data_IF_723076415585
#
_entry.id   IF_723076415585
#
_cell.length_a   1.000
_cell.length_b   1.000
_cell.length_c   1.000
_cell.angle_alpha   90.00
_cell.angle_beta   90.00
_cell.angle_gamma   90.00
#
_symmetry.space_group_name_H-M   'P 1'
#
loop_
_entity.id
_entity.type
_entity.pdbx_description
1 polymer ?
#
# COMPACT_ATOMS: atom_id res chain seq x y z
N UNK A 1 43.44 8.98 -20.26
CA UNK A 1 43.08 7.40 -18.90
C UNK A 1 42.01 8.20 -17.91
N UNK A 2 42.25 9.42 -18.00
CA UNK A 2 41.37 9.62 -16.44
C UNK A 2 39.53 10.25 -16.76
N UNK A 3 39.97 10.52 -18.38
CA UNK A 3 38.62 10.98 -19.17
C UNK A 3 37.70 9.96 -19.45
N UNK A 4 37.87 8.59 -19.53
CA UNK A 4 37.12 7.32 -19.59
C UNK A 4 36.35 7.23 -18.33
N UNK A 5 37.08 6.98 -17.27
CA UNK A 5 36.89 6.86 -16.01
C UNK A 5 35.53 7.64 -15.29
N UNK A 6 35.99 8.96 -15.20
CA UNK A 6 34.79 10.74 -15.20
C UNK A 6 33.21 9.93 -15.79
N UNK A 7 33.66 9.47 -17.45
CA UNK A 7 32.61 9.18 -18.18
C UNK A 7 31.40 8.20 -17.73
N UNK A 8 32.53 7.17 -17.26
CA UNK A 8 31.74 5.72 -16.70
C UNK A 8 31.21 5.70 -15.12
N UNK A 9 31.83 6.68 -14.46
CA UNK A 9 31.54 7.23 -13.06
C UNK A 9 29.93 7.75 -13.49
N UNK A 10 29.72 8.73 -14.18
CA UNK A 10 28.53 9.42 -14.56
C UNK A 10 27.34 8.72 -15.04
N UNK A 11 27.66 7.87 -15.77
CA UNK A 11 26.76 6.64 -16.51
C UNK A 11 26.18 5.73 -14.87
N UNK A 12 26.65 5.39 -14.52
CA UNK A 12 26.63 4.62 -12.97
C UNK A 12 25.63 5.27 -12.48
N UNK A 13 25.84 6.45 -11.92
CA UNK A 13 25.52 7.39 -11.03
C UNK A 13 24.24 7.89 -12.02
N UNK A 14 23.93 7.84 -12.80
CA UNK A 14 22.98 8.24 -13.81
C UNK A 14 21.60 7.05 -13.70
N UNK A 15 22.04 6.15 -13.61
CA UNK A 15 21.79 4.41 -14.22
C UNK A 15 21.48 4.02 -12.66
N UNK A 16 22.33 4.14 -11.70
CA UNK A 16 21.57 4.18 -10.06
C UNK A 16 20.61 5.26 -9.16
N UNK A 17 20.96 6.58 -10.08
CA UNK A 17 19.49 7.30 -10.25
C UNK A 17 18.17 7.22 -10.22
N UNK A 18 18.58 6.48 -11.89
CA UNK A 18 17.22 5.99 -12.31
C UNK A 18 16.48 4.48 -11.85
N UNK A 19 17.35 3.80 -11.80
CA UNK A 19 16.72 2.58 -10.87
C UNK A 19 16.59 3.02 -9.70
N UNK A 20 16.47 4.14 -8.53
CA UNK A 20 16.23 4.48 -7.05
C UNK A 20 14.86 5.12 -7.05
N UNK A 21 14.99 5.58 -8.45
CA UNK A 21 13.43 6.35 -8.10
C UNK A 21 12.32 5.83 -9.45
N UNK A 22 12.94 4.75 -10.06
CA UNK A 22 11.78 3.28 -10.15
C UNK A 22 11.41 2.55 -9.14
N UNK A 23 12.16 1.81 -8.13
CA UNK A 23 12.13 1.76 -6.53
C UNK A 23 10.82 2.07 -5.95
N UNK A 24 11.55 3.57 -5.91
CA UNK A 24 10.62 4.60 -4.84
C UNK A 24 9.04 4.48 -5.93
N UNK A 25 8.71 4.92 -6.90
CA UNK A 25 7.52 4.73 -7.83
C UNK A 25 6.74 3.40 -7.86
N UNK A 26 7.62 2.47 -7.81
CA UNK A 26 6.80 1.05 -7.42
C UNK A 26 6.53 0.80 -5.52
N UNK A 27 7.21 1.37 -4.56
CA UNK A 27 6.70 1.37 -3.13
C UNK A 27 5.74 2.49 -3.15
N UNK A 28 5.67 3.70 -3.73
CA UNK A 28 4.08 4.49 -3.88
C UNK A 28 3.25 3.95 -4.43
N UNK A 29 3.37 3.11 -5.26
CA UNK A 29 2.49 2.30 -5.84
C UNK A 29 1.44 1.32 -4.64
N UNK A 30 2.58 0.79 -4.40
CA UNK A 30 2.01 -0.71 -3.90
C UNK A 30 1.40 0.07 -2.62
N UNK A 31 1.89 1.26 -2.10
CA UNK A 31 1.52 2.30 -0.65
C UNK A 31 -0.26 2.59 -1.11
N UNK A 32 -0.51 3.35 -2.20
CA UNK A 32 -1.92 3.78 -3.02
C UNK A 32 -2.73 2.77 -3.19
N UNK A 33 -2.16 1.41 -3.69
CA UNK A 33 -2.88 0.16 -3.94
C UNK A 33 -3.26 -0.38 -2.60
N UNK A 34 -2.46 -0.66 -1.61
CA UNK A 34 -2.77 -1.26 0.13
C UNK A 34 -3.64 -0.04 0.63
N UNK A 35 -4.01 1.39 0.37
CA UNK A 35 -4.72 2.29 1.19
C UNK A 35 -6.13 2.32 0.27
N UNK A 36 -6.09 1.99 -0.68
CA UNK A 36 -7.38 1.46 -1.78
C UNK A 36 -8.19 0.59 -1.33
N UNK A 37 -7.27 -0.77 -0.80
CA UNK A 37 -7.86 -1.84 -0.35
C UNK A 37 -8.56 -1.43 0.93
N UNK A 38 -7.98 -0.80 2.13
CA UNK A 38 -7.82 -0.60 3.53
C UNK A 38 -9.39 0.30 3.56
N UNK A 39 -9.12 1.69 2.44
CA UNK A 39 -10.01 2.59 2.56
C UNK A 39 -11.56 1.60 2.24
N UNK A 40 -11.23 1.24 1.30
CA UNK A 40 -12.68 0.09 0.43
C UNK A 40 -13.41 -0.97 1.92
N UNK A 41 -12.30 -1.12 2.46
CA UNK A 41 -12.81 -2.03 3.54
C UNK A 41 -13.01 -1.65 5.26
N UNK A 42 -12.37 -0.50 5.09
CA UNK A 42 -13.38 0.59 6.40
C UNK A 42 -14.91 1.14 5.58
N UNK A 43 -14.86 1.37 4.98
CA UNK A 43 -16.06 1.62 4.34
C UNK A 43 -16.69 0.54 4.84
N UNK A 44 -16.66 -0.40 3.65
CA UNK A 44 -17.33 -1.49 4.10
C UNK A 44 -18.21 -2.26 5.56
N UNK A 45 -16.94 -2.23 6.33
CA UNK A 45 -17.44 -2.15 8.04
C UNK A 45 -18.05 -1.27 8.56
N UNK A 46 -18.19 -0.11 8.19
CA UNK A 46 -19.08 1.17 8.27
C UNK A 46 -20.34 0.83 8.00
N UNK A 47 -20.69 0.32 6.83
CA UNK A 47 -22.00 -0.27 6.41
C UNK A 47 -22.53 -1.21 7.23
N UNK A 48 -21.73 -2.54 7.16
CA UNK A 48 -21.68 -2.99 8.32
C UNK A 48 -22.50 -2.99 9.69
N UNK A 49 -21.86 -2.02 10.29
CA UNK A 49 -22.24 -1.63 11.51
C UNK A 49 -23.10 -0.75 11.52
N UNK A 50 -24.20 -0.21 10.48
CA UNK A 50 -25.54 0.30 10.17
C UNK A 50 -26.15 -0.77 9.80
N UNK A 51 -25.85 -1.44 9.00
CA UNK A 51 -26.96 -2.98 8.71
C UNK A 51 -27.20 -3.95 10.17
N UNK A 52 -25.90 -3.92 10.92
CA UNK A 52 -26.48 -4.76 12.33
C UNK A 52 -27.21 -4.01 13.15
N UNK A 53 -27.37 -2.28 13.52
CA UNK A 53 -27.52 -1.84 14.20
C UNK A 53 -28.98 -1.67 13.78
N UNK A 54 -29.46 -2.53 12.61
CA UNK A 54 -31.52 -2.58 11.91
C UNK A 54 -31.26 -4.19 12.14
N UNK A 55 -30.28 -4.70 12.99
CA UNK A 55 -30.57 -6.07 12.73
C UNK A 55 -30.48 -7.20 11.25
N UNK A 56 -30.14 -6.11 10.45
CA UNK A 56 -30.55 -6.84 8.75
C UNK A 56 -28.99 -7.66 8.47
N UNK A 57 -27.91 -8.17 9.60
CA UNK A 57 -26.97 -8.65 9.27
C UNK A 57 -26.69 -9.62 10.76
N UNK A 58 -26.09 -10.42 10.36
CA UNK A 58 -25.86 -11.43 11.59
C UNK A 58 -24.15 -10.78 12.43
N UNK A 59 -24.14 -11.18 13.77
CA UNK A 59 -22.94 -10.73 14.45
C UNK A 59 -21.17 -11.26 13.70
N UNK A 60 -21.58 -12.35 12.93
CA UNK A 60 -20.19 -13.31 12.19
C UNK A 60 -20.38 -12.23 11.08
N UNK A 61 -21.49 -11.87 10.35
CA UNK A 61 -20.80 -10.82 9.31
C UNK A 61 -19.90 -9.46 9.15
N UNK A 62 -20.25 -9.12 10.33
CA UNK A 62 -19.87 -7.55 11.23
C UNK A 62 -19.00 -8.11 11.42
N UNK A 63 -17.85 -8.86 12.49
CA UNK A 63 -17.29 -9.89 12.70
C UNK A 63 -16.07 -10.37 11.74
N UNK A 64 -16.12 -10.65 10.60
CA UNK A 64 -15.58 -11.04 9.36
C UNK A 64 -15.45 -9.29 8.53
N UNK A 65 -16.05 -8.78 8.74
CA UNK A 65 -15.79 -6.93 7.81
C UNK A 65 -14.68 -6.65 9.27
N UNK A 66 -15.07 -6.45 9.93
CA UNK A 66 -13.91 -6.25 11.11
C UNK A 66 -12.51 -6.47 10.76
N UNK A 67 -12.35 -7.84 10.77
CA UNK A 67 -10.95 -9.11 10.43
C UNK A 67 -10.48 -8.52 8.86
N UNK A 68 -11.40 -7.89 7.86
CA UNK A 68 -11.11 -7.78 6.32
C UNK A 68 -10.34 -6.56 6.92
N UNK A 69 -11.09 -5.71 7.47
CA UNK A 69 -10.66 -4.19 7.67
C UNK A 69 -9.33 -4.46 8.29
N UNK A 70 -9.26 -4.91 9.27
CA UNK A 70 -7.94 -5.30 9.59
C UNK A 70 -6.91 -5.97 9.08
N UNK A 71 -6.87 -6.77 8.28
CA UNK A 71 -5.91 -7.13 7.56
C UNK A 71 -5.69 -6.24 6.33
N UNK A 72 -6.60 -5.25 5.64
CA UNK A 72 -5.93 -4.38 5.20
C UNK A 72 -5.16 -3.09 5.88
N UNK A 73 -5.09 -2.94 6.86
CA UNK A 73 -4.54 -2.04 7.43
C UNK A 73 -3.46 -2.63 7.89
N UNK A 74 -3.16 -3.59 8.46
CA UNK A 74 -1.75 -4.61 8.41
C UNK A 74 -0.91 -4.76 6.77
N UNK A 75 -1.59 -4.81 5.59
CA UNK A 75 -1.00 -4.42 4.86
C UNK A 75 -0.55 -3.50 3.85
N UNK A 76 -1.38 -2.27 4.31
CA UNK A 76 -0.68 -0.72 4.09
C UNK A 76 0.05 -0.26 5.31
N UNK A 77 0.03 -0.80 6.69
CA UNK A 77 1.06 -0.22 7.20
C UNK A 77 2.24 -1.05 6.93
N UNK A 78 2.69 -2.72 6.26
CA UNK A 78 3.51 -3.27 5.65
C UNK A 78 4.06 -2.22 4.09
N UNK A 79 3.19 -2.04 3.60
CA UNK A 79 3.48 -1.05 2.45
C UNK A 79 4.09 -0.12 2.74
N UNK A 80 3.80 0.84 3.89
CA UNK A 80 4.34 2.27 4.52
C UNK A 80 5.65 1.97 4.82
N UNK A 81 5.77 0.77 5.35
CA UNK A 81 7.35 0.86 5.92
C UNK A 81 8.44 0.13 5.58
N UNK A 82 7.82 -0.17 4.44
CA UNK A 82 9.15 -0.71 2.96
C UNK A 82 9.86 0.46 2.53
#
# INVERSE_FOLDING_TARGET
AQANVSTAQAQYDLMMAGYRAEEIAQAAAAVKQAQAAYDYAQNFYQRQLGLRASSAISANDLENARSSRDQAQATLKSAQDK
#
